data_IF_435085700966
#
_entry.id   IF_435085700966
#
_cell.length_a   1.000
_cell.length_b   1.000
_cell.length_c   1.000
_cell.angle_alpha   90.00
_cell.angle_beta   90.00
_cell.angle_gamma   90.00
#
_symmetry.space_group_name_H-M   'P 1'
#
loop_
_entity.id
_entity.type
_entity.pdbx_description
1 polymer ?
#
# COMPACT_ATOMS: atom_id res chain seq x y z
N UNK A 1 9.02 39.40 37.70
CA UNK A 1 7.49 38.76 37.26
C UNK A 1 7.46 39.15 35.85
N UNK A 2 8.02 39.73 35.02
CA UNK A 2 7.78 39.99 33.51
C UNK A 2 8.34 38.10 32.71
N UNK A 3 9.57 37.61 33.34
CA UNK A 3 10.23 36.67 32.55
C UNK A 3 8.96 35.68 32.74
N UNK A 4 8.04 35.14 33.90
CA UNK A 4 7.20 33.96 33.57
C UNK A 4 6.33 34.04 32.52
N UNK A 5 5.35 35.19 32.85
CA UNK A 5 4.45 35.81 31.22
C UNK A 5 5.12 35.09 29.52
N UNK A 6 6.64 35.97 29.36
CA UNK A 6 6.68 35.30 28.39
C UNK A 6 7.21 33.94 27.76
N UNK A 7 7.64 33.48 28.84
CA UNK A 7 8.16 31.92 28.97
C UNK A 7 6.95 31.30 28.73
N UNK A 8 5.82 31.25 29.91
CA UNK A 8 4.57 30.97 29.10
C UNK A 8 4.02 30.82 27.86
N UNK A 9 4.40 32.50 27.43
CA UNK A 9 3.98 32.27 25.69
C UNK A 9 4.41 32.09 25.29
N UNK A 10 6.33 31.46 25.00
CA UNK A 10 6.69 31.34 23.70
C UNK A 10 6.72 29.48 23.82
N UNK A 11 6.38 28.65 25.20
CA UNK A 11 6.22 27.58 25.45
C UNK A 11 4.35 27.10 24.68
N UNK A 12 3.76 28.14 24.84
CA UNK A 12 2.25 28.11 24.17
C UNK A 12 2.54 28.19 22.66
N UNK A 13 3.40 29.27 22.05
CA UNK A 13 3.69 29.21 20.66
C UNK A 13 4.29 28.39 20.29
N UNK A 14 5.19 27.75 20.79
CA UNK A 14 6.01 26.00 20.91
C UNK A 14 5.08 25.12 20.16
N UNK A 15 3.95 24.71 21.39
CA UNK A 15 3.18 23.99 21.12
C UNK A 15 2.01 23.91 20.24
N UNK A 16 2.05 25.46 19.99
CA UNK A 16 0.93 25.83 19.18
C UNK A 16 1.25 25.46 17.47
N UNK A 17 2.88 25.57 17.83
CA UNK A 17 3.66 25.28 16.37
C UNK A 17 3.62 23.54 16.03
N UNK A 18 4.15 22.90 17.01
CA UNK A 18 3.69 21.39 16.95
C UNK A 18 2.34 20.78 16.49
N UNK A 19 1.19 21.49 17.23
CA UNK A 19 0.40 20.80 17.15
C UNK A 19 -0.05 21.49 15.83
N UNK A 20 -0.11 22.12 14.91
CA UNK A 20 0.07 22.86 13.16
C UNK A 20 0.50 21.92 12.94
N UNK A 21 1.66 21.51 12.80
CA UNK A 21 2.78 20.45 12.11
C UNK A 21 1.42 18.99 12.24
N UNK A 22 1.38 18.76 13.68
CA UNK A 22 0.66 17.71 13.89
C UNK A 22 -0.61 17.47 13.20
N UNK A 23 -1.66 18.11 12.94
CA UNK A 23 -2.53 18.58 12.08
C UNK A 23 -2.24 18.61 10.35
N UNK A 24 -1.31 19.23 9.81
CA UNK A 24 -0.82 19.17 8.44
C UNK A 24 -0.44 18.19 8.06
N UNK A 25 0.53 16.98 8.89
CA UNK A 25 1.18 16.10 8.52
C UNK A 25 -0.57 15.01 8.47
N UNK A 26 -1.53 15.33 9.49
CA UNK A 26 -2.36 14.13 9.51
C UNK A 26 -3.77 14.58 8.82
N UNK A 27 -3.74 15.69 8.09
CA UNK A 27 -3.99 16.41 6.49
C UNK A 27 -3.30 15.73 5.09
N UNK A 28 -2.07 15.54 5.50
CA UNK A 28 -1.46 14.96 4.24
C UNK A 28 -2.05 13.35 4.17
N UNK A 29 -1.56 13.08 5.50
CA UNK A 29 -1.73 11.31 5.45
C UNK A 29 -3.23 11.32 4.59
N UNK A 30 -4.15 11.67 4.98
CA UNK A 30 -5.44 11.36 4.86
C UNK A 30 -5.97 11.26 3.41
N UNK A 31 -5.38 12.98 2.53
CA UNK A 31 -5.08 12.87 1.17
C UNK A 31 -4.18 12.21 0.60
N UNK A 32 -3.36 11.79 0.61
CA UNK A 32 -2.13 11.37 0.14
C UNK A 32 -2.77 9.71 0.25
N UNK A 33 -3.28 9.17 0.98
CA UNK A 33 -3.14 7.64 0.88
C UNK A 33 -4.93 7.63 0.89
N UNK A 34 -5.91 8.19 1.02
CA UNK A 34 -7.17 7.53 0.47
C UNK A 34 -7.63 8.23 -1.17
N UNK A 35 -6.77 8.98 -1.72
CA UNK A 35 -7.00 9.16 -3.11
C UNK A 35 -6.23 8.29 -3.39
N UNK A 36 -6.78 7.56 -5.28
CA UNK A 36 -6.32 6.45 -5.60
C UNK A 36 -6.24 7.26 -7.38
N UNK A 37 -5.13 7.52 -7.63
CA UNK A 37 -5.23 8.37 -8.88
C UNK A 37 -5.32 7.69 -10.20
N UNK A 38 -4.62 6.33 -9.74
CA UNK A 38 -4.74 5.35 -11.00
C UNK A 38 -5.29 3.70 -10.92
N UNK A 39 -6.29 3.01 -11.75
CA UNK A 39 -7.06 1.97 -11.67
C UNK A 39 -6.28 1.73 -12.71
N UNK A 40 -6.16 -0.26 -12.80
CA UNK A 40 -5.89 -0.63 -13.73
C UNK A 40 -5.86 -2.27 -13.72
N UNK A 41 -6.00 -3.13 -14.90
CA UNK A 41 -5.72 -4.09 -14.41
C UNK A 41 -4.81 -4.76 -15.77
N UNK A 42 -4.21 -6.01 -14.67
CA UNK A 42 -3.10 -6.86 -15.47
C UNK A 42 -2.98 -8.13 -15.71
N UNK A 43 -2.63 -8.83 -16.47
CA UNK A 43 -2.68 -10.23 -16.76
C UNK A 43 -1.27 -10.75 -16.67
N UNK A 44 -1.42 -11.93 -15.96
CA UNK A 44 -0.24 -12.48 -15.81
C UNK A 44 -0.12 -13.77 -14.84
N UNK A 45 1.28 -14.82 -14.40
CA UNK A 45 1.36 -15.20 -13.62
C UNK A 45 1.60 -14.93 -12.09
N UNK A 46 1.19 -15.44 -11.02
CA UNK A 46 1.79 -15.10 -9.79
C UNK A 46 3.17 -15.91 -9.50
N UNK A 47 4.21 -15.62 -9.42
CA UNK A 47 5.66 -15.80 -9.47
C UNK A 47 6.56 -15.85 -7.84
N UNK A 48 5.84 -14.85 -7.05
CA UNK A 48 5.92 -14.62 -5.97
C UNK A 48 4.81 -14.17 -4.78
N UNK A 49 4.67 -14.64 -3.69
CA UNK A 49 3.66 -13.82 -2.93
C UNK A 49 4.77 -14.38 -1.51
N UNK A 50 4.70 -12.69 -0.53
CA UNK A 50 5.13 -13.11 0.79
C UNK A 50 4.84 -12.08 1.71
N UNK A 51 4.64 -12.43 2.98
CA UNK A 51 4.50 -11.54 3.85
C UNK A 51 5.59 -11.10 4.78
N UNK A 52 6.10 -9.89 4.55
CA UNK A 52 7.33 -9.16 4.74
C UNK A 52 6.82 -7.78 5.65
N UNK A 53 7.96 -7.62 6.19
CA UNK A 53 8.25 -6.44 7.33
C UNK A 53 8.60 -6.68 8.23
N UNK A 54 9.00 -5.54 9.39
CA UNK A 54 9.98 -5.34 10.50
C UNK A 54 8.77 -5.86 11.47
N UNK A 55 8.18 -4.27 11.82
CA UNK A 55 7.06 -4.42 12.46
C UNK A 55 6.02 -4.51 12.28
N UNK A 56 5.35 -3.79 11.13
CA UNK A 56 4.52 -4.65 10.28
C UNK A 56 4.61 -5.70 9.23
N UNK A 57 3.56 -6.24 9.46
CA UNK A 57 3.36 -7.39 8.07
C UNK A 57 2.66 -6.99 7.36
N UNK A 58 3.26 -6.64 5.36
CA UNK A 58 2.28 -6.86 4.77
C UNK A 58 2.66 -7.74 4.03
N UNK A 59 1.54 -8.22 3.03
CA UNK A 59 1.50 -8.95 2.06
C UNK A 59 2.24 -8.64 0.52
N UNK A 60 3.19 -9.26 0.09
CA UNK A 60 3.74 -8.55 -0.91
C UNK A 60 3.76 -9.62 -2.50
N UNK A 61 3.73 -8.72 -3.30
CA UNK A 61 3.62 -10.22 -4.04
C UNK A 61 4.27 -9.50 -6.06
N UNK A 62 4.59 -10.35 -6.68
CA UNK A 62 4.87 -10.28 -8.21
C UNK A 62 4.25 -11.00 -9.10
N UNK A 63 3.45 -10.13 -10.17
CA UNK A 63 3.06 -11.17 -11.08
C UNK A 63 4.11 -11.15 -11.89
N UNK A 64 4.46 -12.33 -12.94
CA UNK A 64 5.49 -12.33 -14.44
C UNK A 64 4.32 -11.95 -15.53
N UNK A 65 4.44 -10.86 -15.74
CA UNK A 65 3.77 -10.48 -17.28
C UNK A 65 4.16 -10.89 -18.80
N UNK A 66 3.54 -11.67 -19.22
CA UNK A 66 4.14 -12.71 -20.29
C UNK A 66 3.58 -12.60 -21.87
N UNK A 67 4.90 -11.48 -22.31
CA UNK A 67 4.65 -11.72 -23.72
C UNK A 67 5.55 -12.37 -24.46
N UNK A 68 4.88 -13.29 -25.63
CA UNK A 68 5.52 -14.38 -26.35
C UNK A 68 5.97 -15.24 -25.88
N UNK A 69 5.34 -15.69 -25.12
CA UNK A 69 6.25 -17.17 -23.85
C UNK A 69 7.09 -17.20 -23.05
N UNK A 70 7.64 -15.96 -22.48
CA UNK A 70 8.52 -15.98 -21.75
C UNK A 70 7.80 -14.63 -20.89
N UNK A 71 8.54 -14.47 -19.79
CA UNK A 71 8.20 -13.39 -18.81
C UNK A 71 8.91 -12.32 -19.33
N UNK A 72 7.90 -11.22 -19.96
CA UNK A 72 8.67 -9.77 -20.35
C UNK A 72 8.79 -8.76 -19.37
N UNK A 73 8.39 -8.87 -18.25
CA UNK A 73 8.48 -7.92 -17.06
C UNK A 73 7.98 -7.98 -15.53
N UNK A 74 8.21 -7.90 -14.60
CA UNK A 74 8.01 -8.55 -13.46
C UNK A 74 7.27 -6.91 -12.80
N UNK A 75 6.14 -7.14 -12.08
CA UNK A 75 5.13 -6.65 -11.26
C UNK A 75 5.26 -6.48 -10.36
N UNK A 76 5.54 -5.68 -9.18
CA UNK A 76 5.69 -6.41 -8.19
C UNK A 76 3.96 -5.28 -7.74
N UNK A 77 3.07 -5.98 -6.68
CA UNK A 77 2.40 -5.60 -5.97
C UNK A 77 2.39 -5.46 -4.82
N UNK A 78 1.09 -5.00 -3.93
CA UNK A 78 0.69 -5.49 -2.45
C UNK A 78 -0.45 -5.72 -2.33
N UNK A 79 -0.67 -6.26 -1.66
CA UNK A 79 -2.36 -6.38 -0.41
C UNK A 79 -2.19 -5.23 0.73
N UNK A 80 -3.12 -4.26 0.17
CA UNK A 80 -3.54 -3.19 1.74
C UNK A 80 -4.41 -4.00 2.52
N UNK A 81 -3.03 -4.08 4.03
CA UNK A 81 -2.80 -4.91 5.05
C UNK A 81 -4.34 -5.09 6.06
N UNK A 82 -4.95 -3.78 5.91
CA UNK A 82 -6.38 -2.97 6.07
C UNK A 82 -7.34 -3.45 5.29
N UNK A 83 -6.68 -4.16 4.23
CA UNK A 83 -7.94 -4.29 3.21
C UNK A 83 -9.34 -5.24 3.90
N UNK A 84 -10.72 -4.99 4.15
CA UNK A 84 -11.40 -6.01 4.72
C UNK A 84 -11.43 -7.31 3.36
N UNK A 85 -11.22 -7.38 2.29
CA UNK A 85 -11.13 -8.45 1.77
C UNK A 85 -9.57 -9.43 1.85
N UNK A 86 -8.46 -8.83 2.14
CA UNK A 86 -6.87 -9.08 2.32
C UNK A 86 -7.04 -10.44 2.05
N UNK A 87 -7.75 -11.60 3.27
CA UNK A 87 -7.67 -12.64 3.05
C UNK A 87 -8.06 -13.41 1.97
N UNK A 88 -9.43 -13.05 1.32
CA UNK A 88 -9.52 -13.59 -0.15
C UNK A 88 -8.69 -13.43 -0.68
N UNK A 89 -8.40 -11.78 -0.81
CA UNK A 89 -7.33 -11.77 -2.32
C UNK A 89 -5.89 -12.61 -1.79
N UNK A 90 -5.29 -12.74 -0.57
CA UNK A 90 -4.40 -13.51 -0.03
C UNK A 90 -4.52 -14.94 -1.04
N UNK A 91 -5.88 -15.45 -0.50
CA UNK A 91 -6.09 -16.92 -0.73
C UNK A 91 -6.18 -17.13 -2.30
N UNK A 92 -6.92 -16.25 -2.98
CA UNK A 92 -6.78 -16.86 -4.62
C UNK A 92 -5.72 -16.75 -4.95
N UNK A 93 -4.42 -15.34 -4.44
CA UNK A 93 -3.17 -15.37 -5.06
C UNK A 93 -2.50 -16.48 -4.88
N UNK A 94 -2.62 -17.17 -3.29
CA UNK A 94 -1.94 -18.60 -2.91
C UNK A 94 -2.45 -19.34 -4.06
N UNK A 95 -3.31 -19.74 -4.40
CA UNK A 95 -3.88 -20.73 -4.97
C UNK A 95 -3.45 -20.57 -6.43
N UNK A 96 -3.17 -19.17 -7.17
CA UNK A 96 -2.86 -19.02 -8.18
C UNK A 96 -1.46 -19.34 -8.44
N UNK A 97 -0.75 -19.34 -7.78
CA UNK A 97 0.65 -19.29 -6.86
C UNK A 97 0.40 -20.75 -7.22
N UNK A 98 0.24 -21.67 -6.63
CA UNK A 98 0.54 -22.56 -6.41
C UNK A 98 -0.37 -23.75 -7.29
N UNK A 99 -1.34 -23.65 -8.31
CA UNK A 99 -2.03 -24.37 -9.57
C UNK A 99 -0.88 -23.49 -10.74
N UNK A 100 0.24 -22.59 -10.53
CA UNK A 100 0.57 -22.24 -12.03
C UNK A 100 -0.39 -21.35 -13.27
N UNK A 101 -1.90 -20.87 -12.24
CA UNK A 101 -2.31 -20.62 -13.44
C UNK A 101 -2.52 -18.82 -13.29
N UNK A 102 -2.73 -18.24 -14.95
CA UNK A 102 -2.55 -17.27 -14.90
C UNK A 102 -3.94 -16.45 -14.27
N UNK A 103 -3.82 -15.09 -14.17
CA UNK A 103 -4.99 -14.35 -13.25
C UNK A 103 -4.48 -13.01 -13.60
N UNK A 104 -5.78 -12.30 -13.67
CA UNK A 104 -6.18 -11.46 -13.98
C UNK A 104 -6.19 -10.61 -12.44
N UNK A 105 -5.36 -9.31 -12.07
CA UNK A 105 -5.57 -8.46 -11.08
C UNK A 105 -6.14 -7.46 -11.50
N UNK A 106 -6.85 -6.86 -10.88
CA UNK A 106 -7.26 -5.05 -10.47
C UNK A 106 -6.80 -4.78 -9.35
N UNK A 107 -5.94 -3.29 -9.64
CA UNK A 107 -5.49 -2.54 -9.00
C UNK A 107 -5.54 -1.31 -8.93
N UNK A 108 -5.57 -0.71 -7.31
CA UNK A 108 -5.17 0.65 -7.28
C UNK A 108 -4.05 1.23 -7.06
N UNK A 109 -3.51 2.25 -7.92
CA UNK A 109 -2.42 2.86 -7.96
C UNK A 109 -2.50 4.24 -6.97
N UNK A 110 -1.60 4.57 -5.54
CA UNK A 110 -2.07 5.37 -4.80
C UNK A 110 -0.58 6.32 -4.93
N UNK A 111 -0.39 7.35 -4.46
CA UNK A 111 0.25 8.15 -4.56
C UNK A 111 1.96 7.95 -3.85
N UNK A 112 1.59 6.98 -3.06
CA UNK A 112 2.84 6.20 -2.58
C UNK A 112 2.39 5.35 -1.61
N UNK A 113 3.79 4.60 -0.98
CA UNK A 113 3.69 3.35 -0.43
C UNK A 113 3.82 3.71 1.50
N UNK A 114 3.05 2.80 1.96
CA UNK A 114 3.99 3.27 3.76
C UNK A 114 4.15 1.70 4.42
N UNK A 115 4.50 1.83 5.06
CA UNK A 115 5.52 0.41 6.20
C UNK A 115 4.27 -0.33 6.57
N UNK A 116 3.32 0.20 7.28
CA UNK A 116 2.39 -0.42 7.90
C UNK A 116 1.05 -0.74 7.17
N UNK A 117 1.29 -0.61 5.97
CA UNK A 117 0.05 -0.65 5.11
C UNK A 117 0.42 -1.65 3.94
N UNK A 118 1.64 -1.22 2.96
CA UNK A 118 1.86 -1.91 1.58
C UNK A 118 3.39 -1.67 1.43
N UNK A 119 4.11 -2.38 0.80
CA UNK A 119 5.59 -1.85 0.40
C UNK A 119 5.86 -1.49 -1.14
N UNK A 120 4.53 -1.75 -1.80
CA UNK A 120 4.01 -0.88 -3.36
C UNK A 120 2.67 0.26 -3.18
N UNK A 121 2.87 1.21 -4.07
CA UNK A 121 2.01 2.09 -4.56
C UNK A 121 0.70 1.45 -5.03
N UNK A 122 1.16 -0.23 -5.51
CA UNK A 122 -0.01 -0.60 -6.33
C UNK A 122 -0.56 -1.62 -5.53
N UNK A 123 -2.17 -1.80 -5.07
CA UNK A 123 -2.86 -2.33 -4.13
C UNK A 123 -3.80 -3.03 -5.06
N UNK A 124 -3.96 -4.54 -5.10
CA UNK A 124 -4.35 -5.51 -5.41
C UNK A 124 -6.04 -5.80 -5.13
N UNK A 125 -7.09 -5.48 -5.75
CA UNK A 125 -8.38 -5.12 -5.06
C UNK A 125 -9.17 -6.43 -5.46
N UNK A 126 -8.85 -7.09 -6.47
CA UNK A 126 -9.71 -8.30 -6.86
C UNK A 126 -8.89 -9.27 -7.83
N UNK A 127 -8.70 -10.38 -7.65
CA UNK A 127 -8.30 -11.36 -8.75
C UNK A 127 -9.01 -12.13 -9.40
N UNK A 128 -8.66 -12.28 -10.19
CA UNK A 128 -9.95 -13.25 -11.34
C UNK A 128 -9.06 -14.89 -11.97
N UNK A 129 -9.40 -15.85 -11.66
CA UNK A 129 -8.65 -16.65 -12.23
C UNK A 129 -8.89 -16.68 -13.80
N UNK A 130 -7.78 -16.76 -14.92
CA UNK A 130 -8.15 -16.83 -16.12
C UNK A 130 -8.18 -18.07 -16.81
N UNK A 131 -8.91 -19.07 -17.27
CA UNK A 131 -8.73 -20.12 -17.38
C UNK A 131 -8.26 -20.40 -18.67
#
# INVERSE_FOLDING_TARGET
>A
MKDNKQFLATIGFLAALFFSVFIIGSAWRTVGFNFHYSNGERVGQVIKLSEKGLFWKTWEGSIGLTQSGAYAEYWDFSVDSQDPNKSEIVGELTEALTKGNLVKVKYEQRYGAVPWRSDTSYWVKSVESVR
#
